data_IF_617000500312
#
_entry.id   IF_617000500312
#
_cell.length_a   1.000
_cell.length_b   1.000
_cell.length_c   1.000
_cell.angle_alpha   90.00
_cell.angle_beta   90.00
_cell.angle_gamma   90.00
#
_symmetry.space_group_name_H-M   'P 1'
#
loop_
_entity.id
_entity.type
_entity.pdbx_description
1 polymer ?
#
# COMPACT_ATOMS: atom_id res chain seq x y z
N UNK A 1 6.66 26.73 -30.59
CA UNK A 1 6.40 25.75 -30.01
C UNK A 1 7.26 25.65 -28.42
N UNK A 2 6.37 26.29 -27.44
CA UNK A 2 7.37 26.73 -25.93
C UNK A 2 8.04 25.01 -25.45
N UNK A 3 8.91 24.72 -25.42
CA UNK A 3 9.69 24.02 -24.71
C UNK A 3 9.45 23.75 -23.75
N UNK A 4 8.28 23.23 -23.08
CA UNK A 4 8.05 23.47 -21.27
C UNK A 4 8.46 22.43 -21.31
N UNK A 5 9.52 22.25 -19.81
CA UNK A 5 9.96 20.98 -19.19
C UNK A 5 8.99 19.92 -19.36
N UNK A 6 9.19 19.02 -19.24
CA UNK A 6 8.13 17.36 -18.89
C UNK A 6 7.67 18.08 -17.59
N UNK A 7 6.64 18.04 -16.50
CA UNK A 7 6.05 18.20 -15.27
C UNK A 7 5.79 16.77 -14.53
N UNK A 8 6.32 15.98 -13.78
CA UNK A 8 5.18 15.28 -12.83
C UNK A 8 4.31 15.59 -12.81
N UNK A 9 2.82 14.81 -13.41
CA UNK A 9 1.82 15.31 -12.63
C UNK A 9 1.35 14.83 -10.88
N UNK A 10 1.17 15.56 -9.96
CA UNK A 10 1.06 15.21 -8.87
C UNK A 10 -0.20 14.34 -8.41
N UNK A 11 -0.96 13.74 -8.78
CA UNK A 11 -2.05 12.59 -8.61
C UNK A 11 -2.34 11.90 -10.06
N UNK A 12 -2.69 11.20 -9.98
CA UNK A 12 -2.69 9.90 -11.14
C UNK A 12 -4.00 9.11 -10.87
N UNK A 13 -4.78 9.06 -10.53
CA UNK A 13 -5.85 7.89 -10.13
C UNK A 13 -5.81 7.18 -11.08
N UNK A 14 -6.14 5.13 -10.41
CA UNK A 14 -5.87 4.64 -11.01
C UNK A 14 -7.85 3.98 -11.47
N UNK A 15 -7.86 2.97 -12.45
CA UNK A 15 -9.17 2.12 -12.12
C UNK A 15 -9.59 1.52 -11.33
N UNK A 16 -10.60 2.20 -10.42
CA UNK A 16 -11.23 1.03 -9.78
C UNK A 16 -11.73 0.12 -9.50
N UNK A 17 -11.70 -0.97 -8.82
CA UNK A 17 -12.09 -2.29 -8.85
C UNK A 17 -13.15 -2.08 -8.39
N UNK A 18 -14.44 -2.46 -9.10
CA UNK A 18 -16.28 -2.15 -8.56
C UNK A 18 -16.66 -3.80 -8.77
N UNK A 19 -17.44 -4.15 -6.94
CA UNK A 19 -17.54 -5.10 -6.47
C UNK A 19 -18.75 -4.62 -5.85
N UNK A 20 -20.01 -4.37 -6.29
CA UNK A 20 -21.41 -4.10 -5.27
C UNK A 20 -21.56 -5.66 -5.02
N UNK A 21 -22.21 -5.28 -3.46
CA UNK A 21 -23.04 -6.11 -2.94
C UNK A 21 -24.32 -6.60 -3.27
N UNK A 22 -24.91 -7.79 -3.65
CA UNK A 22 -26.15 -7.92 -3.80
C UNK A 22 -26.58 -8.76 -2.09
N UNK A 23 -27.63 -7.88 -1.97
CA UNK A 23 -28.73 -7.89 -0.37
C UNK A 23 -29.27 -8.70 -0.97
N UNK A 24 -30.02 -9.81 -1.16
CA UNK A 24 -31.49 -9.96 -1.55
C UNK A 24 -32.86 -9.54 -0.43
N UNK A 25 -32.16 -9.70 0.69
CA UNK A 25 -33.30 -9.58 1.98
C UNK A 25 -32.51 -8.24 3.04
N UNK A 26 -32.86 -7.60 3.02
CA UNK A 26 -32.67 -6.21 4.06
C UNK A 26 -32.53 -6.44 5.22
N UNK A 27 -33.61 -7.31 5.68
CA UNK A 27 -33.37 -7.30 7.16
C UNK A 27 -33.19 -9.05 7.65
N UNK A 28 -32.54 -8.76 8.74
CA UNK A 28 -31.81 -10.75 9.05
C UNK A 28 -33.34 -11.38 9.75
N UNK A 29 -34.19 -11.09 10.36
CA UNK A 29 -35.91 -11.16 10.37
C UNK A 29 -36.35 -12.20 9.20
N UNK A 30 -36.16 -11.73 8.07
CA UNK A 30 -37.11 -12.04 6.50
C UNK A 30 -35.94 -13.02 5.88
N UNK A 31 -34.86 -13.26 6.31
CA UNK A 31 -34.28 -14.48 5.61
C UNK A 31 -35.52 -15.90 5.79
N UNK A 32 -35.59 -16.87 4.63
CA UNK A 32 -35.78 -17.98 4.84
C UNK A 32 -34.88 -19.50 4.54
N UNK A 33 -34.26 -18.84 3.16
CA UNK A 33 -33.33 -19.47 2.89
C UNK A 33 -31.66 -19.33 2.66
N UNK A 34 -31.09 -19.60 2.17
CA UNK A 34 -29.47 -19.61 1.92
C UNK A 34 -29.38 -18.35 0.74
N UNK A 35 -30.56 -18.24 -0.19
CA UNK A 35 -30.82 -17.44 -1.53
C UNK A 35 -31.19 -16.16 -0.86
N UNK A 36 -31.66 -16.13 0.43
CA UNK A 36 -31.70 -14.98 0.83
C UNK A 36 -30.78 -13.96 1.75
N UNK A 37 -29.26 -14.18 1.63
CA UNK A 37 -28.23 -14.20 2.33
C UNK A 37 -27.25 -13.44 1.40
N UNK A 38 -26.41 -12.18 1.80
CA UNK A 38 -25.92 -11.87 0.85
C UNK A 38 -24.16 -13.07 0.34
N UNK A 39 -24.25 -12.64 -1.15
CA UNK A 39 -23.22 -13.72 -1.51
C UNK A 39 -21.62 -13.80 -1.03
N UNK A 40 -21.15 -12.67 -0.09
CA UNK A 40 -20.27 -12.51 0.65
C UNK A 40 -20.23 -12.13 1.71
N UNK A 41 -19.73 -12.28 2.70
CA UNK A 41 -19.54 -11.61 4.29
C UNK A 41 -18.60 -11.81 5.06
N UNK A 42 -17.81 -10.27 5.13
CA UNK A 42 -16.59 -10.09 6.06
C UNK A 42 -15.41 -10.62 5.37
N UNK A 43 -15.32 -11.59 5.84
CA UNK A 43 -14.21 -12.62 5.94
C UNK A 43 -14.43 -13.44 5.08
N UNK A 44 -15.57 -14.09 4.17
CA UNK A 44 -15.86 -15.17 3.54
C UNK A 44 -16.65 -14.81 2.31
N UNK A 45 -16.98 -16.14 1.74
CA UNK A 45 -17.94 -16.36 0.66
C UNK A 45 -19.28 -17.73 1.11
N UNK A 46 -20.27 -17.38 0.91
CA UNK A 46 -21.28 -17.84 1.65
C UNK A 46 -21.71 -19.68 1.36
N UNK A 47 -21.89 -20.44 2.02
CA UNK A 47 -21.83 -21.85 2.39
C UNK A 47 -22.99 -22.04 1.85
N UNK A 48 -24.28 -22.34 0.58
CA UNK A 48 -25.57 -22.40 1.05
C UNK A 48 -25.85 -23.34 2.01
N UNK A 49 -25.25 -24.78 1.95
CA UNK A 49 -25.35 -25.92 2.42
C UNK A 49 -25.12 -25.56 3.90
N UNK A 50 -24.61 -24.74 4.68
CA UNK A 50 -24.60 -24.21 5.95
C UNK A 50 -25.79 -23.70 6.36
N UNK A 51 -26.83 -23.27 6.07
CA UNK A 51 -27.68 -22.54 6.06
C UNK A 51 -28.64 -23.67 6.77
N UNK A 52 -28.77 -23.18 8.39
CA UNK A 52 -29.68 -23.89 8.97
C UNK A 52 -30.93 -22.93 10.19
N UNK A 53 -32.17 -23.54 9.62
CA UNK A 53 -33.51 -23.01 10.62
C UNK A 53 -33.01 -23.47 11.70
N UNK A 54 -33.08 -22.37 12.73
CA UNK A 54 -32.88 -22.95 14.69
C UNK A 54 -34.62 -22.37 15.23
N UNK A 55 -34.62 -23.24 16.29
CA UNK A 55 -36.43 -23.17 16.48
C UNK A 55 -36.42 -21.33 16.44
N UNK A 56 -35.98 -20.54 16.33
CA UNK A 56 -36.30 -19.44 17.09
C UNK A 56 -35.60 -17.62 15.73
N UNK A 57 -34.99 -18.62 14.72
CA UNK A 57 -34.88 -18.00 13.59
C UNK A 57 -33.70 -18.71 12.48
N UNK A 58 -32.42 -18.38 12.27
CA UNK A 58 -31.45 -19.63 11.38
C UNK A 58 -29.77 -18.93 11.57
N UNK A 59 -28.94 -19.76 10.90
CA UNK A 59 -27.60 -19.54 11.08
C UNK A 59 -27.19 -20.04 9.47
N UNK A 60 -26.22 -19.39 9.70
CA UNK A 60 -25.24 -19.70 8.16
C UNK A 60 -23.74 -18.77 8.35
N UNK A 61 -23.02 -19.65 7.49
CA UNK A 61 -21.63 -19.78 7.49
C UNK A 61 -20.85 -18.78 6.13
N UNK A 62 -19.82 -18.07 6.26
CA UNK A 62 -19.22 -17.45 4.96
C UNK A 62 -17.72 -17.90 4.99
N UNK A 63 -17.19 -18.82 4.08
CA UNK A 63 -16.03 -19.16 4.16
C UNK A 63 -15.14 -19.10 2.93
N UNK A 64 -13.94 -18.33 3.48
CA UNK A 64 -12.99 -17.96 2.39
C UNK A 64 -12.00 -19.13 2.24
N UNK A 65 -11.66 -19.01 1.10
CA UNK A 65 -10.64 -20.22 0.19
C UNK A 65 -9.09 -20.37 1.65
N UNK A 66 -8.95 -18.95 1.77
CA UNK A 66 -7.80 -19.34 3.02
C UNK A 66 -8.30 -19.27 4.09
N UNK A 67 -9.41 -20.06 4.47
CA UNK A 67 -9.87 -20.92 5.81
C UNK A 67 -10.64 -19.75 6.61
N UNK A 68 -10.06 -18.24 5.91
CA UNK A 68 -11.32 -17.19 7.28
C UNK A 68 -12.41 -17.66 7.10
N UNK A 69 -13.34 -17.16 8.05
CA UNK A 69 -14.80 -17.41 8.31
C UNK A 69 -15.35 -16.08 8.56
N UNK A 70 -16.64 -16.15 8.34
CA UNK A 70 -17.67 -15.51 9.31
C UNK A 70 -18.88 -16.34 9.40
N UNK A 71 -19.86 -16.51 10.47
CA UNK A 71 -20.91 -17.08 10.74
C UNK A 71 -22.21 -16.82 11.98
N UNK A 72 -22.80 -16.51 11.26
CA UNK A 72 -23.69 -15.25 11.79
C UNK A 72 -24.98 -16.76 12.34
N UNK A 73 -25.36 -16.36 13.42
CA UNK A 73 -26.60 -16.81 13.90
C UNK A 73 -27.44 -15.81 14.72
N UNK A 74 -29.02 -15.64 13.53
CA UNK A 74 -29.86 -14.88 14.17
C UNK A 74 -30.64 -15.88 14.95
N UNK A 75 -31.60 -15.56 16.50
CA UNK A 75 -32.28 -15.71 16.92
C UNK A 75 -32.92 -14.74 17.93
N UNK A 76 -34.57 -14.60 17.97
CA UNK A 76 -34.77 -13.91 18.46
C UNK A 76 -34.96 -12.33 18.75
N UNK A 77 -34.48 -11.45 17.76
CA UNK A 77 -34.25 -10.43 18.00
C UNK A 77 -32.63 -10.16 18.02
N UNK A 78 -32.15 -11.15 18.24
CA UNK A 78 -30.62 -11.07 18.52
C UNK A 78 -29.47 -11.52 17.52
N UNK A 79 -28.59 -11.35 17.44
CA UNK A 79 -27.50 -12.11 16.25
C UNK A 79 -26.36 -12.45 16.81
N UNK A 80 -25.35 -13.30 17.04
CA UNK A 80 -24.24 -13.34 17.18
C UNK A 80 -23.24 -13.51 16.13
N UNK A 81 -22.26 -12.74 15.74
CA UNK A 81 -21.31 -12.43 14.79
C UNK A 81 -19.91 -13.76 15.37
N UNK A 82 -19.44 -15.19 14.82
CA UNK A 82 -18.72 -15.32 14.89
C UNK A 82 -17.72 -15.01 13.76
N UNK A 83 -16.77 -14.06 13.84
CA UNK A 83 -15.09 -14.26 12.94
C UNK A 83 -14.06 -14.98 13.00
N UNK A 84 -13.29 -15.34 11.84
CA UNK A 84 -12.13 -16.27 12.22
C UNK A 84 -11.29 -15.69 11.22
N UNK A 85 -9.61 -15.99 11.19
CA UNK A 85 -8.52 -15.12 10.56
C UNK A 85 -7.38 -15.97 10.91
N UNK A 86 -7.02 -16.63 9.94
CA UNK A 86 -5.67 -17.55 10.58
C UNK A 86 -5.76 -18.45 12.11
N UNK A 87 -7.39 -18.65 12.28
CA UNK A 87 -7.19 -19.72 13.26
C UNK A 87 -7.37 -18.84 14.83
N UNK A 88 -7.49 -17.16 14.51
CA UNK A 88 -7.82 -16.42 15.52
C UNK A 88 -9.34 -16.13 15.61
N UNK A 89 -10.04 -16.45 16.57
CA UNK A 89 -11.79 -16.64 16.63
C UNK A 89 -12.10 -14.96 17.68
N UNK A 90 -12.92 -14.75 16.99
CA UNK A 90 -13.90 -13.43 17.85
C UNK A 90 -15.20 -13.86 17.55
N UNK A 91 -15.96 -13.93 18.75
CA UNK A 91 -17.60 -14.17 18.55
C UNK A 91 -18.06 -12.50 19.54
N UNK A 92 -18.76 -11.83 18.87
CA UNK A 92 -20.00 -10.87 19.39
C UNK A 92 -21.66 -10.96 19.38
N UNK A 93 -21.85 -10.44 20.55
CA UNK A 93 -23.36 -9.96 20.11
C UNK A 93 -23.81 -9.30 19.52
N UNK A 94 -24.25 -8.96 18.23
CA UNK A 94 -25.46 -7.71 17.90
C UNK A 94 -26.69 -7.72 17.58
N UNK A 95 -26.96 -6.52 17.83
CA UNK A 95 -28.51 -6.01 18.12
C UNK A 95 -28.53 -5.73 16.33
N UNK A 96 -28.08 -6.18 15.31
CA UNK A 96 -28.28 -5.61 14.32
C UNK A 96 -29.85 -6.10 13.53
N UNK A 97 -30.57 -5.18 13.35
CA UNK A 97 -31.85 -5.86 12.96
C UNK A 97 -32.05 -5.88 10.76
N UNK A 98 -30.84 -5.18 10.54
CA UNK A 98 -30.44 -5.21 9.05
C UNK A 98 -29.20 -5.48 8.99
N UNK A 99 -28.87 -5.95 7.79
CA UNK A 99 -27.40 -6.90 7.37
C UNK A 99 -26.56 -5.30 7.29
N UNK A 100 -26.89 -4.32 7.08
CA UNK A 100 -25.88 -3.13 6.82
C UNK A 100 -25.70 -2.48 8.31
N UNK A 101 -26.06 -2.55 9.14
CA UNK A 101 -25.96 -2.25 10.64
C UNK A 101 -24.75 -3.30 10.80
N UNK A 102 -24.42 -4.60 10.60
CA UNK A 102 -23.35 -5.25 11.20
C UNK A 102 -21.77 -4.45 10.92
N UNK A 103 -21.83 -3.54 10.17
CA UNK A 103 -20.38 -2.68 9.49
C UNK A 103 -20.12 -1.96 11.07
N UNK A 104 -21.65 -1.27 11.45
CA UNK A 104 -21.15 -0.77 12.69
C UNK A 104 -20.46 -1.99 13.80
N UNK A 105 -20.65 -2.91 13.27
CA UNK A 105 -20.20 -4.11 14.45
C UNK A 105 -18.53 -4.07 14.27
N UNK A 106 -18.47 -4.12 12.83
CA UNK A 106 -16.93 -4.81 12.67
C UNK A 106 -15.88 -3.91 12.80
N UNK A 107 -16.42 -2.07 13.31
CA UNK A 107 -15.86 -0.88 13.69
C UNK A 107 -15.38 -1.15 15.01
N UNK A 108 -16.58 -1.95 15.79
CA UNK A 108 -16.03 -2.36 16.80
C UNK A 108 -14.97 -3.29 17.45
N UNK A 109 -14.37 -4.46 16.51
CA UNK A 109 -13.88 -5.62 16.54
C UNK A 109 -12.43 -5.10 15.98
N UNK A 110 -11.60 -4.33 16.55
CA UNK A 110 -9.93 -4.32 16.61
C UNK A 110 -9.19 -5.57 15.65
N UNK A 111 -8.66 -5.39 14.52
CA UNK A 111 -7.98 -6.10 13.68
C UNK A 111 -6.52 -6.59 14.37
N UNK A 112 -6.02 -6.21 15.48
CA UNK A 112 -4.75 -6.25 15.66
C UNK A 112 -4.42 -7.33 16.15
N UNK A 113 -4.39 -8.58 16.47
CA UNK A 113 -3.99 -9.86 16.06
C UNK A 113 -4.30 -10.25 14.63
N UNK A 114 -4.66 -10.13 13.95
CA UNK A 114 -4.99 -10.70 12.28
C UNK A 114 -3.97 -9.81 11.58
N UNK A 115 -3.68 -8.48 12.15
CA UNK A 115 -2.73 -7.57 11.09
C UNK A 115 -1.52 -8.06 11.62
N UNK A 116 -1.34 -8.96 13.30
CA UNK A 116 -0.27 -9.57 13.61
C UNK A 116 0.32 -10.85 12.72
N UNK A 117 -0.80 -11.52 12.29
CA UNK A 117 -1.06 -12.87 11.60
C UNK A 117 -0.64 -12.60 10.19
N UNK A 118 -1.01 -11.32 9.42
CA UNK A 118 -1.10 -11.10 8.45
C UNK A 118 0.59 -10.62 8.37
N UNK A 119 1.28 -9.86 9.14
CA UNK A 119 2.50 -9.72 9.03
C UNK A 119 3.56 -11.06 8.82
N UNK A 120 3.49 -11.67 9.75
CA UNK A 120 3.67 -13.01 9.97
C UNK A 120 4.02 -13.67 8.82
N UNK A 121 2.67 -13.63 8.04
CA UNK A 121 2.72 -14.55 6.57
C UNK A 121 3.36 -13.88 5.26
N UNK A 122 3.25 -11.94 5.40
CA UNK A 122 3.50 -11.33 4.18
C UNK A 122 5.32 -10.92 3.89
N UNK A 123 5.10 -10.40 5.70
CA UNK A 123 6.94 -9.61 5.39
C UNK A 123 7.91 -11.31 5.59
N UNK A 124 7.79 -11.84 5.48
CA UNK A 124 8.50 -13.35 5.21
C UNK A 124 8.72 -13.38 4.36
N UNK A 125 7.86 -13.05 3.03
CA UNK A 125 7.67 -13.23 1.55
C UNK A 125 8.04 -12.72 0.93
N UNK A 126 7.62 -11.22 1.22
CA UNK A 126 7.88 -9.80 0.10
C UNK A 126 8.49 -8.39 1.23
N UNK A 127 9.27 -7.91 0.02
CA UNK A 127 9.61 -6.43 0.84
C UNK A 127 8.40 -5.29 0.86
N UNK A 128 7.99 -5.94 2.21
CA UNK A 128 7.37 -4.57 2.70
C UNK A 128 7.06 -5.16 4.09
N UNK A 129 6.27 -3.71 5.00
CA UNK A 129 5.93 -3.54 6.54
C UNK A 129 4.72 -3.98 6.56
N UNK A 130 4.30 -4.39 7.64
CA UNK A 130 2.57 -4.28 8.52
C UNK A 130 2.83 -3.57 9.60
N UNK A 131 2.46 -2.36 10.22
CA UNK A 131 2.09 -1.64 10.64
C UNK A 131 0.93 -2.18 11.62
N UNK A 132 0.81 -2.27 13.43
CA UNK A 132 0.20 -2.84 13.76
C UNK A 132 -0.63 -1.62 14.11
N UNK A 133 -1.93 -2.58 14.24
CA UNK A 133 -3.26 -1.32 14.75
C UNK A 133 -2.91 -1.06 16.40
N UNK A 134 -2.68 0.03 16.90
CA UNK A 134 -3.00 0.39 18.00
C UNK A 134 -4.17 0.59 18.66
N UNK A 135 -4.49 0.88 20.12
CA UNK A 135 -5.87 0.83 20.64
C UNK A 135 -6.62 2.05 19.92
N UNK A 136 -5.81 3.01 19.96
CA UNK A 136 -6.21 4.43 19.65
C UNK A 136 -6.69 4.33 17.94
N UNK A 137 -6.13 3.27 17.26
CA UNK A 137 -6.60 4.12 15.45
C UNK A 137 -7.79 3.20 15.40
N UNK A 138 -8.61 3.99 14.65
CA UNK A 138 -9.91 4.28 14.10
C UNK A 138 -9.59 2.96 13.27
N UNK A 139 -10.97 2.05 13.41
CA UNK A 139 -11.15 0.95 12.61
C UNK A 139 -12.42 1.21 11.80
N UNK A 140 -11.24 1.30 9.94
CA UNK A 140 -12.20 1.34 9.12
C UNK A 140 -12.53 0.18 8.07
N UNK A 141 -13.79 0.15 7.92
CA UNK A 141 -14.58 -1.05 7.30
C UNK A 141 -15.97 -0.61 6.95
N UNK A 142 -16.60 -1.80 6.03
CA UNK A 142 -17.77 -1.55 5.28
C UNK A 142 -18.35 -2.83 5.41
N UNK A 143 -19.98 -2.66 5.12
CA UNK A 143 -20.60 -4.09 4.75
C UNK A 143 -20.68 -4.26 3.12
N UNK A 144 -20.45 -5.50 2.74
CA UNK A 144 -20.54 -6.59 3.63
C UNK A 144 -18.78 -7.01 3.38
N UNK A 145 -17.48 -6.02 3.12
CA UNK A 145 -16.22 -6.51 3.01
C UNK A 145 -15.27 -6.59 4.15
N UNK A 146 -15.95 -6.01 5.57
CA UNK A 146 -14.85 -6.04 6.42
C UNK A 146 -14.24 -5.04 6.62
N UNK A 147 -13.07 -5.28 7.63
CA UNK A 147 -11.85 -4.23 7.53
C UNK A 147 -11.37 -3.72 6.56
N UNK A 148 -11.36 -2.23 5.95
CA UNK A 148 -10.37 -1.95 5.28
C UNK A 148 -9.01 -1.49 5.22
N UNK A 149 -8.15 -1.70 4.72
CA UNK A 149 -6.70 -1.52 5.08
C UNK A 149 -6.21 -0.83 3.91
N UNK A 150 -5.08 -0.02 4.14
CA UNK A 150 -4.62 0.72 3.41
C UNK A 150 -2.88 0.30 3.13
N UNK A 151 -2.77 0.22 1.91
CA UNK A 151 -1.27 -0.33 1.18
C UNK A 151 -0.62 0.84 0.00
N UNK A 152 -0.02 1.27 0.94
CA UNK A 152 1.40 2.00 0.05
C UNK A 152 2.68 1.85 -0.39
N UNK A 153 2.82 2.24 -1.53
CA UNK A 153 4.68 1.47 -2.26
C UNK A 153 4.88 2.75 -2.94
N UNK A 154 6.26 2.57 -2.95
CA UNK A 154 7.23 3.78 -3.83
C UNK A 154 7.20 2.99 -5.89
N UNK A 155 7.06 3.71 -6.36
CA UNK A 155 6.38 3.48 -8.20
C UNK A 155 7.19 4.51 -8.70
N UNK A 156 7.98 3.60 -9.77
CA UNK A 156 8.82 4.41 -10.71
C UNK A 156 7.98 5.40 -11.56
N UNK A 157 8.24 6.27 -12.17
CA UNK A 157 7.56 6.85 -13.34
C UNK A 157 7.03 6.07 -14.28
N UNK A 158 8.06 5.29 -14.88
CA UNK A 158 8.44 4.63 -15.98
C UNK A 158 6.97 3.33 -16.06
N UNK A 159 7.07 2.94 -14.31
CA UNK A 159 6.34 1.56 -14.18
C UNK A 159 4.51 2.14 -13.92
N UNK A 160 4.12 3.23 -14.61
CA UNK A 160 3.23 3.61 -14.01
C UNK A 160 1.90 3.02 -14.68
N UNK A 161 2.26 2.82 -16.32
CA UNK A 161 1.29 2.43 -16.79
C UNK A 161 1.00 0.89 -16.72
N UNK A 162 1.59 0.26 -16.10
CA UNK A 162 1.72 -1.22 -16.25
C UNK A 162 1.03 -1.26 -14.47
N UNK A 163 0.93 -0.77 -13.90
CA UNK A 163 0.08 -0.49 -12.58
C UNK A 163 -1.31 0.00 -12.69
N UNK A 164 -1.55 1.09 -14.17
CA UNK A 164 -2.69 1.07 -14.28
C UNK A 164 -3.41 -0.14 -14.98
N UNK A 165 -2.30 -1.03 -16.30
CA UNK A 165 -2.84 -2.09 -16.62
C UNK A 165 -3.32 -3.43 -15.68
N UNK A 166 -2.73 -3.26 -14.48
CA UNK A 166 -2.65 -3.76 -13.69
C UNK A 166 -3.93 -3.82 -12.43
N UNK A 167 -4.17 -2.60 -12.58
CA UNK A 167 -5.56 -2.22 -11.92
C UNK A 167 -7.05 -2.83 -12.80
N UNK A 168 -6.61 -2.44 -14.18
CA UNK A 168 -8.10 -2.92 -15.14
C UNK A 168 -8.49 -4.73 -14.82
N UNK A 169 -6.94 -5.44 -15.50
CA UNK A 169 -6.69 -6.95 -14.99
C UNK A 169 -7.56 -7.51 -13.37
N UNK A 170 -7.30 -6.41 -12.57
CA UNK A 170 -7.78 -7.52 -11.47
C UNK A 170 -9.42 -7.09 -11.02
N UNK A 171 -10.34 -5.98 -11.73
CA UNK A 171 -11.46 -6.09 -12.30
C UNK A 171 -11.65 -7.49 -12.64
N UNK A 172 -11.35 -8.18 -13.69
CA UNK A 172 -11.49 -9.39 -13.92
C UNK A 172 -10.99 -10.59 -12.71
N UNK A 173 -10.65 -10.44 -12.06
CA UNK A 173 -9.90 -11.39 -10.84
C UNK A 173 -10.90 -11.91 -9.89
N UNK A 174 -11.28 -13.26 -10.20
CA UNK A 174 -12.34 -13.86 -9.07
C UNK A 174 -12.22 -13.68 -7.50
N UNK A 175 -10.46 -14.32 -7.60
CA UNK A 175 -10.04 -14.16 -5.95
C UNK A 175 -10.02 -12.96 -5.43
N UNK A 176 -10.11 -12.39 -5.93
CA UNK A 176 -10.34 -10.37 -4.99
C UNK A 176 -11.67 -10.34 -5.25
N UNK A 177 -12.59 -10.35 -3.70
CA UNK A 177 -14.22 -10.35 -3.49
C UNK A 177 -14.05 -8.49 -3.33
N UNK A 178 -13.94 -8.12 -2.32
CA UNK A 178 -14.10 -6.91 -2.13
C UNK A 178 -13.65 -6.12 -3.02
N UNK A 179 -14.23 -4.37 -3.16
CA UNK A 179 -13.27 -3.65 -4.15
C UNK A 179 -12.29 -3.07 -3.95
N UNK A 180 -11.39 -2.89 -4.61
CA UNK A 180 -10.11 -1.90 -4.47
C UNK A 180 -10.11 -0.61 -5.17
N UNK A 181 -9.95 0.82 -4.32
CA UNK A 181 -9.33 1.88 -5.09
C UNK A 181 -8.04 2.26 -4.92
N UNK A 182 -7.79 2.84 -5.55
CA UNK A 182 -6.52 3.87 -5.51
C UNK A 182 -6.06 4.35 -6.56
N UNK A 183 -4.77 5.30 -6.10
CA UNK A 183 -4.09 6.61 -7.05
C UNK A 183 -2.49 6.29 -6.53
N UNK A 184 -1.72 6.88 -7.70
CA UNK A 184 -0.59 7.08 -7.33
C UNK A 184 -0.71 8.79 -7.61
N UNK A 185 0.28 8.83 -5.94
CA UNK A 185 0.73 10.78 -6.00
C UNK A 185 2.11 10.91 -6.05
N UNK A 186 2.41 12.05 -6.52
CA UNK A 186 3.69 12.52 -6.36
C UNK A 186 4.31 13.23 -5.56
N UNK A 187 5.14 12.55 -4.37
CA UNK A 187 5.47 13.47 -3.15
C UNK A 187 6.96 12.93 -3.20
N UNK A 188 7.51 13.23 -1.18
CA UNK A 188 8.90 13.29 -0.88
C UNK A 188 8.80 12.56 0.16
N UNK A 189 9.64 11.38 0.22
CA UNK A 189 10.16 10.67 1.57
C UNK A 189 11.80 10.89 1.98
N UNK A 190 11.91 10.73 3.03
CA UNK A 190 13.21 10.53 3.45
C UNK A 190 14.23 9.36 3.41
N UNK A 191 15.07 8.87 3.11
CA UNK A 191 15.83 7.67 3.47
C UNK A 191 17.29 8.29 3.93
N UNK A 192 17.08 7.47 5.51
CA UNK A 192 18.43 7.76 5.90
C UNK A 192 19.46 6.54 5.60
N UNK A 193 20.72 6.24 4.61
CA UNK A 193 21.34 5.15 4.57
C UNK A 193 22.86 4.82 6.00
N UNK A 194 22.21 4.21 6.56
CA UNK A 194 23.49 4.24 7.65
C UNK A 194 25.26 3.76 7.29
N UNK A 195 26.05 4.74 7.83
CA UNK A 195 27.50 4.27 7.12
C UNK A 195 27.76 3.35 8.08
N UNK A 196 28.47 1.89 6.71
CA UNK A 196 29.04 0.84 6.79
C UNK A 196 28.06 -0.24 6.17
N UNK A 197 27.26 -0.60 6.74
CA UNK A 197 26.30 -2.05 6.37
C UNK A 197 25.76 -1.60 5.16
N UNK A 198 25.56 -0.43 4.76
CA UNK A 198 25.10 -0.20 3.08
C UNK A 198 26.43 -0.84 2.05
N UNK A 199 26.19 -1.20 0.75
CA UNK A 199 27.20 -1.37 -0.30
C UNK A 199 27.72 0.31 -0.61
N UNK A 200 29.00 -0.38 -1.04
CA UNK A 200 29.89 0.84 -1.40
C UNK A 200 29.13 2.50 -1.97
N UNK A 201 28.35 1.44 -2.98
CA UNK A 201 27.84 3.06 -3.70
C UNK A 201 26.72 3.78 -3.25
N UNK A 202 26.51 3.21 -2.24
CA UNK A 202 25.36 3.75 -1.32
C UNK A 202 25.63 4.13 -0.20
N UNK A 203 27.04 4.48 0.02
CA UNK A 203 27.96 5.50 0.92
C UNK A 203 28.61 6.54 0.39
N UNK A 204 28.03 6.76 -0.57
CA UNK A 204 28.79 8.44 -1.52
C UNK A 204 27.50 9.25 -2.06
N UNK A 205 27.17 10.21 -1.79
CA UNK A 205 26.18 11.01 -2.27
C UNK A 205 25.80 11.32 -3.45
N UNK A 206 26.58 11.36 -4.63
CA UNK A 206 26.40 10.79 -6.11
C UNK A 206 25.78 9.79 -6.36
N UNK A 207 26.56 8.37 -5.51
CA UNK A 207 25.81 7.12 -5.92
C UNK A 207 24.23 6.67 -5.72
N UNK A 208 24.07 7.56 -4.07
CA UNK A 208 22.92 7.86 -3.81
C UNK A 208 21.84 8.31 -4.62
N UNK A 209 22.33 9.37 -5.31
CA UNK A 209 21.61 9.81 -6.13
C UNK A 209 20.92 9.52 -7.36
N UNK A 210 22.20 8.61 -8.22
CA UNK A 210 22.07 7.97 -9.09
C UNK A 210 21.25 6.98 -9.18
N UNK A 211 21.61 6.09 -7.92
CA UNK A 211 20.86 4.90 -7.79
C UNK A 211 18.66 5.53 -7.29
N UNK A 212 18.49 6.58 -6.81
CA UNK A 212 17.39 6.60 -7.20
C UNK A 212 17.03 7.14 -7.74
N UNK A 213 17.75 8.14 -9.09
CA UNK A 213 17.43 8.71 -9.99
C UNK A 213 16.82 7.50 -11.24
N UNK A 214 18.06 6.43 -11.28
CA UNK A 214 18.33 5.34 -12.26
C UNK A 214 16.56 4.46 -11.46
N UNK A 215 16.07 4.43 -10.57
CA UNK A 215 15.27 3.33 -9.66
C UNK A 215 13.92 4.08 -9.99
N UNK A 216 13.65 5.06 -9.67
CA UNK A 216 12.57 6.11 -9.57
C UNK A 216 11.65 6.56 -10.77
N UNK A 217 13.18 7.54 -11.81
CA UNK A 217 12.90 8.19 -12.74
C UNK A 217 12.44 9.11 -12.13
N UNK A 218 12.60 9.86 -10.83
CA UNK A 218 12.14 10.96 -10.33
C UNK A 218 13.18 12.06 -9.73
N UNK A 219 13.62 13.24 -9.53
CA UNK A 219 14.93 13.76 -8.99
C UNK A 219 14.51 13.56 -7.53
N UNK A 220 16.38 13.79 -6.74
CA UNK A 220 16.75 13.90 -5.62
C UNK A 220 16.31 15.72 -5.55
N UNK A 221 15.51 15.75 -3.76
CA UNK A 221 15.21 17.11 -3.73
C UNK A 221 16.55 17.99 -3.41
N UNK A 222 17.24 17.75 -2.65
CA UNK A 222 18.81 18.09 -2.77
C UNK A 222 19.76 17.07 -2.79
N UNK A 223 21.36 17.59 -2.44
CA UNK A 223 22.26 16.46 -2.57
C UNK A 223 22.07 16.01 -1.08
N UNK A 224 22.41 14.28 -0.76
CA UNK A 224 22.72 14.03 0.33
C UNK A 224 23.59 14.50 0.92
N UNK A 225 23.45 14.86 2.53
CA UNK A 225 23.42 15.09 3.94
C UNK A 225 24.03 14.22 4.26
N UNK A 226 25.76 14.73 4.90
CA UNK A 226 25.69 13.66 5.56
C UNK A 226 25.47 13.71 7.27
N UNK A 227 24.77 13.23 8.04
CA UNK A 227 24.23 13.62 9.70
C UNK A 227 24.55 12.33 10.41
N UNK A 228 24.70 12.79 11.59
CA UNK A 228 25.51 12.05 12.90
C UNK A 228 24.35 12.40 13.95
N UNK A 229 23.64 10.92 14.39
CA UNK A 229 22.90 11.03 15.32
C UNK A 229 23.44 11.50 17.20
N UNK A 230 22.50 11.47 18.14
CA UNK A 230 22.83 11.61 19.24
C UNK A 230 23.95 10.42 20.08
N UNK A 231 23.63 9.29 19.66
CA UNK A 231 24.43 7.83 19.42
C UNK A 231 25.91 7.98 18.93
N UNK A 232 26.18 8.89 17.90
CA UNK A 232 26.81 9.06 16.99
C UNK A 232 27.10 8.09 16.02
N UNK A 233 26.39 7.56 15.66
CA UNK A 233 25.47 7.09 14.12
C UNK A 233 25.64 7.73 13.29
N UNK A 234 26.70 7.73 12.20
CA UNK A 234 26.32 8.47 11.23
C UNK A 234 25.35 8.20 9.93
N UNK A 235 24.57 8.79 9.02
CA UNK A 235 23.82 8.24 8.05
C UNK A 235 24.08 9.63 6.98
N UNK A 236 24.00 8.76 5.82
CA UNK A 236 24.01 9.83 4.31
C UNK A 236 21.97 9.88 4.40
N UNK A 237 21.89 11.04 4.05
CA UNK A 237 20.37 11.60 4.31
C UNK A 237 19.89 11.91 2.55
N UNK A 238 18.98 10.86 2.31
CA UNK A 238 18.50 11.42 0.82
C UNK A 238 17.17 12.21 1.03
N UNK A 239 16.72 13.04 0.85
CA UNK A 239 15.62 13.51 0.25
C UNK A 239 15.37 13.58 -1.29
N UNK A 240 13.70 12.58 -1.13
CA UNK A 240 13.68 12.02 -2.55
C UNK A 240 12.66 12.08 -2.98
N UNK A 241 12.21 12.77 -3.82
CA UNK A 241 10.84 12.65 -4.65
C UNK A 241 10.44 11.43 -5.36
N UNK A 242 9.27 11.23 -5.19
CA UNK A 242 8.81 9.90 -6.52
C UNK A 242 7.42 9.77 -6.14
N UNK A 243 6.41 8.79 -6.81
CA UNK A 243 5.12 8.34 -6.73
C UNK A 243 4.87 7.22 -5.73
N UNK A 244 4.26 7.77 -4.94
CA UNK A 244 3.29 6.55 -3.61
C UNK A 244 1.88 6.52 -4.45
N UNK A 245 2.26 4.87 -4.87
CA UNK A 245 0.66 4.40 -4.76
C UNK A 245 0.31 4.00 -3.51
N UNK A 246 -1.04 4.40 -3.39
CA UNK A 246 -2.40 4.43 -2.48
C UNK A 246 -3.13 3.53 -2.49
N UNK A 247 -3.54 2.40 -2.03
CA UNK A 247 -4.83 1.57 -1.72
C UNK A 247 -5.33 1.26 -1.32
N UNK A 248 -6.56 1.25 -1.35
CA UNK A 248 -7.54 0.47 -0.01
C UNK A 248 -7.87 -0.67 -0.68
N UNK A 249 -7.44 -1.77 0.23
CA UNK A 249 -8.13 -2.99 -0.23
C UNK A 249 -9.31 -4.01 1.13
N UNK A 250 -9.90 -4.87 0.98
CA UNK A 250 -10.07 -5.35 2.11
C UNK A 250 -9.36 -6.35 3.30
N UNK A 251 -8.85 -6.73 4.32
CA UNK A 251 -7.96 -7.56 4.87
C UNK A 251 -8.30 -9.32 4.88
N UNK A 252 -9.28 -10.04 4.02
CA UNK A 252 -9.34 -11.06 3.58
C UNK A 252 -8.69 -10.95 2.24
N UNK A 253 -9.15 -10.39 1.39
CA UNK A 253 -8.18 -10.17 0.28
C UNK A 253 -6.46 -9.65 -0.05
N UNK A 254 -5.94 -8.96 1.18
CA UNK A 254 -4.94 -8.55 1.78
C UNK A 254 -3.66 -9.07 0.55
N UNK A 255 -3.86 -10.32 1.13
CA UNK A 255 -2.67 -11.39 1.25
C UNK A 255 -2.03 -11.83 -0.70
N UNK A 256 -3.97 -11.98 -1.40
CA UNK A 256 -3.91 -12.25 -2.68
C UNK A 256 -3.53 -11.15 -3.28
N UNK A 257 -4.13 -9.10 -3.01
CA UNK A 257 -3.40 -8.38 -3.79
C UNK A 257 -1.91 -8.45 -3.21
N UNK A 258 -1.56 -8.40 -2.44
CA UNK A 258 -0.20 -8.50 -2.28
C UNK A 258 0.50 -9.53 -3.21
N UNK A 259 0.31 -10.62 -3.53
CA UNK A 259 0.49 -11.70 -4.55
C UNK A 259 0.62 -11.20 -5.95
N UNK A 260 -0.72 -10.54 -6.26
CA UNK A 260 -0.65 -9.31 -7.56
C UNK A 260 0.07 -8.50 -7.68
N UNK A 261 0.69 -7.93 -6.74
CA UNK A 261 1.51 -6.83 -7.11
C UNK A 261 2.99 -7.56 -7.17
N UNK A 262 3.23 -8.31 -6.42
CA UNK A 262 4.56 -9.04 -6.55
C UNK A 262 4.49 -9.57 -7.77
N UNK A 263 3.45 -10.55 -8.39
CA UNK A 263 3.58 -11.10 -9.71
C UNK A 263 3.99 -9.88 -11.21
N UNK A 264 3.13 -8.86 -11.03
CA UNK A 264 3.48 -7.73 -11.58
C UNK A 264 5.07 -7.41 -11.03
N UNK A 265 5.75 -7.82 -10.51
CA UNK A 265 6.80 -6.78 -10.28
C UNK A 265 7.11 -5.82 -9.76
N UNK A 266 5.77 -5.39 -8.72
CA UNK A 266 5.58 -4.02 -7.57
C UNK A 266 6.48 -4.13 -6.42
N UNK A 267 6.38 -5.38 -6.02
CA UNK A 267 7.02 -6.13 -4.75
C UNK A 267 7.62 -7.24 -4.86
N UNK A 268 8.90 -6.88 -4.48
CA UNK A 268 10.21 -8.01 -4.57
C UNK A 268 9.58 -9.44 -3.62
N UNK A 269 10.03 -10.25 -3.82
CA UNK A 269 10.39 -11.56 -2.47
C UNK A 269 11.36 -10.78 -1.72
N UNK A 270 11.64 -11.30 -0.37
CA UNK A 270 12.61 -11.01 0.45
C UNK A 270 13.60 -11.74 0.05
N UNK A 271 14.76 -10.78 -0.29
CA UNK A 271 16.08 -11.08 -0.93
C UNK A 271 16.85 -9.56 -0.21
N UNK A 272 17.72 -9.65 1.42
CA UNK A 272 18.57 -9.48 1.69
C UNK A 272 19.46 -8.75 1.63
N UNK A 273 20.26 -9.08 0.49
CA UNK A 273 21.50 -9.25 -0.44
C UNK A 273 21.50 -8.34 -1.63
N UNK A 274 19.87 -8.58 -2.17
CA UNK A 274 19.40 -7.72 -3.69
C UNK A 274 18.98 -6.28 -3.50
N UNK A 275 19.64 -5.41 -3.92
CA UNK A 275 19.66 -4.05 -4.04
C UNK A 275 18.87 -3.46 -5.61
N UNK A 276 18.81 -2.25 -5.56
CA UNK A 276 17.42 -1.55 -6.76
C UNK A 276 16.51 -1.88 -6.27
N UNK A 277 15.61 -1.25 -7.18
CA UNK A 277 13.93 -1.61 -7.57
C UNK A 277 13.01 -2.40 -7.88
N UNK A 278 12.57 -3.52 -7.37
CA UNK A 278 11.53 -3.38 -6.08
C UNK A 278 11.93 -3.73 -5.31
N UNK A 279 13.72 -4.43 -5.10
CA UNK A 279 14.27 -5.19 -3.67
C UNK A 279 14.59 -4.28 -2.70
N UNK A 280 15.67 -3.33 -2.88
CA UNK A 280 15.93 -2.55 -1.68
C UNK A 280 14.98 -2.13 -0.92
N UNK A 281 15.58 -2.35 0.31
CA UNK A 281 14.31 -1.87 1.44
C UNK A 281 13.92 -0.83 1.22
N UNK A 282 14.40 0.28 0.91
CA UNK A 282 14.19 1.97 0.65
C UNK A 282 12.55 1.67 -0.45
N UNK A 283 12.43 0.56 -1.50
CA UNK A 283 11.54 0.09 -1.83
C UNK A 283 10.58 -0.55 -1.48
N UNK A 284 10.44 -0.97 -0.36
CA UNK A 284 9.32 -1.75 0.17
C UNK A 284 8.20 -1.47 0.46
N UNK A 285 7.25 -2.16 0.06
CA UNK A 285 5.82 -1.44 0.49
C UNK A 285 5.04 -1.56 1.97
N UNK A 286 4.60 -0.53 2.26
CA UNK A 286 3.54 -0.79 4.18
C UNK A 286 1.94 -1.11 3.56
N UNK A 287 1.56 -1.66 4.69
CA UNK A 287 0.25 -1.83 4.71
C UNK A 287 -0.07 -1.82 6.15
N UNK A 288 -0.93 -0.92 6.24
CA UNK A 288 -1.42 -0.01 7.91
C UNK A 288 -3.13 -0.10 7.62
N UNK A 289 -3.93 0.19 9.27
CA UNK A 289 -5.01 -0.03 9.15
C UNK A 289 -5.41 1.25 8.44
N UNK A 290 -6.98 1.40 7.47
CA UNK A 290 -6.96 2.21 7.28
C UNK A 290 -7.57 3.79 7.87
N UNK A 291 -7.07 5.08 7.12
CA UNK A 291 -7.20 6.24 7.61
C UNK A 291 -5.70 6.63 8.23
N UNK A 292 -4.43 5.50 8.85
CA UNK A 292 -3.25 5.69 9.04
C UNK A 292 -2.54 6.34 7.99
N UNK A 293 -2.88 6.25 6.66
CA UNK A 293 -2.08 7.00 5.75
C UNK A 293 -2.34 8.34 5.67
N UNK A 294 -3.70 8.82 6.10
CA UNK A 294 -3.88 10.39 5.81
C UNK A 294 -3.68 11.11 7.83
N UNK A 295 -3.42 10.41 8.70
CA UNK A 295 -3.42 11.07 9.96
C UNK A 295 -2.03 10.94 10.60
N UNK A 296 -1.01 9.92 9.91
CA UNK A 296 0.43 9.89 10.46
C UNK A 296 0.93 10.73 9.77
N UNK A 297 1.49 11.50 10.37
CA UNK A 297 2.29 12.66 9.92
C UNK A 297 4.03 12.36 10.67
N UNK A 298 5.16 12.05 9.74
CA UNK A 298 6.56 11.47 10.37
C UNK A 298 6.42 9.86 10.52
N UNK A 299 5.70 9.23 9.59
CA UNK A 299 5.88 7.89 9.73
C UNK A 299 7.10 7.11 9.58
N UNK A 300 7.58 6.17 10.49
CA UNK A 300 9.07 6.07 9.48
C UNK A 300 9.22 4.28 10.22
N UNK A 301 10.43 3.43 9.69
CA UNK A 301 10.79 2.75 10.05
C UNK A 301 12.51 1.94 9.74
N UNK A 302 12.76 1.12 10.14
CA UNK A 302 14.21 0.73 9.94
C UNK A 302 14.04 -0.53 9.29
N UNK A 303 14.68 -0.77 8.27
CA UNK A 303 14.60 -2.12 7.27
C UNK A 303 15.30 -3.11 8.43
N UNK A 304 14.91 -4.53 7.87
CA UNK A 304 15.42 -5.52 8.99
C UNK A 304 16.56 -5.41 9.36
N UNK A 305 17.37 -5.27 8.46
CA UNK A 305 18.93 -5.01 8.88
C UNK A 305 19.40 -4.20 9.62
N UNK A 306 18.52 -3.27 9.78
CA UNK A 306 18.79 -1.69 10.16
C UNK A 306 19.88 -0.81 9.84
N UNK A 307 19.88 -1.34 8.73
CA UNK A 307 20.79 -0.64 7.47
C UNK A 307 20.84 0.77 6.98
N UNK A 308 18.84 1.15 6.82
CA UNK A 308 18.39 2.31 6.05
C UNK A 308 17.07 2.39 6.89
N UNK A 309 17.04 3.53 7.20
CA UNK A 309 15.22 4.37 7.96
C UNK A 309 14.60 4.93 7.21
N UNK A 310 13.20 4.32 6.68
CA UNK A 310 12.60 4.77 5.52
C UNK A 310 11.61 5.63 6.29
N UNK A 311 11.43 7.14 5.92
CA UNK A 311 10.51 8.25 6.38
C UNK A 311 9.90 9.08 5.62
N UNK A 312 8.68 9.12 5.74
CA UNK A 312 7.44 9.62 4.98
C UNK A 312 6.55 10.71 6.20
N UNK A 313 7.22 11.52 5.89
CA UNK A 313 6.35 13.06 5.95
C UNK A 313 4.98 12.85 6.27
N UNK A 314 4.11 12.48 5.35
CA UNK A 314 2.96 11.95 5.07
C UNK A 314 2.92 10.97 3.69
N UNK A 315 2.28 9.74 3.90
CA UNK A 315 1.71 9.11 3.00
C UNK A 315 0.58 9.99 1.86
N UNK A 316 -0.16 10.30 2.51
CA UNK A 316 -1.25 10.72 1.63
C UNK A 316 -2.12 11.68 2.12
N UNK A 317 -3.20 12.31 1.31
CA UNK A 317 -3.64 13.56 1.81
C UNK A 317 -4.95 13.22 1.44
N UNK A 318 -5.56 13.86 2.41
CA UNK A 318 -7.46 13.66 2.14
C UNK A 318 -8.12 14.38 1.64
N UNK A 319 -7.25 15.47 1.17
CA UNK A 319 -7.97 16.70 0.32
C UNK A 319 -7.88 16.21 -1.01
N UNK A 320 -6.58 16.03 -1.14
CA UNK A 320 -6.22 15.52 -2.67
C UNK A 320 -6.89 14.08 -3.19
N UNK A 321 -7.19 13.05 -1.87
CA UNK A 321 -8.28 12.50 -2.61
C UNK A 321 -9.27 12.73 -3.09
N UNK A 322 -9.62 13.60 -1.95
CA UNK A 322 -11.46 14.13 -2.56
C UNK A 322 -11.49 14.61 -3.56
N UNK A 323 -10.49 15.44 -4.00
CA UNK A 323 -9.97 16.32 -5.53
C UNK A 323 -10.00 14.98 -6.61
N UNK A 324 -9.88 13.76 -6.36
CA UNK A 324 -9.83 12.74 -7.38
C UNK A 324 -11.57 12.88 -7.77
N UNK A 325 -11.65 14.07 -8.79
CA UNK A 325 -13.17 13.74 -9.44
C UNK A 325 -13.49 12.41 -10.08
N UNK A 326 -14.71 12.35 -10.04
CA UNK A 326 -15.03 10.82 -10.87
C UNK A 326 -15.04 10.99 -12.27
N UNK A 327 -13.99 9.80 -12.65
CA UNK A 327 -13.92 10.02 -14.17
C UNK A 327 -13.68 11.14 -14.66
N UNK A 328 -12.04 10.81 -14.93
CA UNK A 328 -11.33 11.32 -15.61
C UNK A 328 -11.24 9.96 -16.79
N UNK A 329 -11.77 10.20 -17.85
CA UNK A 329 -11.48 8.47 -19.00
C UNK A 329 -10.40 8.20 -18.93
N UNK A 330 -10.24 7.53 -19.35
CA UNK A 330 -8.92 6.11 -19.65
C UNK A 330 -8.17 6.86 -20.63
N UNK A 331 -8.51 8.14 -21.46
CA UNK A 331 -7.49 8.63 -22.58
C UNK A 331 -6.86 9.73 -21.76
N UNK A 332 -7.60 10.64 -20.93
CA UNK A 332 -6.71 11.29 -20.11
C UNK A 332 -5.97 10.88 -18.99
N UNK A 333 -5.87 9.30 -18.37
CA UNK A 333 -4.83 8.92 -17.46
C UNK A 333 -4.01 8.63 -17.89
N UNK A 334 -4.22 7.75 -19.00
CA UNK A 334 -2.90 7.48 -20.21
C UNK A 334 -2.10 8.88 -20.42
N UNK A 335 -2.29 9.85 -20.82
CA UNK A 335 -1.90 11.20 -20.92
C UNK A 335 -0.82 11.60 -19.49
N UNK A 336 -1.56 11.48 -18.55
CA UNK A 336 -0.80 11.93 -17.11
C UNK A 336 0.69 11.03 -17.10
N UNK A 337 0.10 9.83 -17.41
CA UNK A 337 1.06 8.66 -17.17
C UNK A 337 2.15 8.50 -17.94
N UNK A 338 2.14 9.10 -19.14
CA UNK A 338 2.94 9.41 -20.50
C UNK A 338 3.26 10.43 -19.83
N UNK A 339 3.21 11.56 -19.65
CA UNK A 339 3.91 12.92 -18.96
C UNK A 339 5.13 12.86 -17.91
N UNK A 340 4.42 11.86 -16.58
CA UNK A 340 5.44 11.14 -16.34
C UNK A 340 6.85 10.41 -16.27
N UNK A 341 6.17 9.77 -17.77
CA UNK A 341 7.40 8.63 -17.74
C UNK A 341 8.20 9.72 -18.91
N UNK A 342 7.86 10.89 -19.47
CA UNK A 342 8.60 11.94 -20.53
C UNK A 342 9.63 12.59 -19.15
N UNK A 343 8.60 12.86 -18.02
CA UNK A 343 9.97 13.65 -16.70
C UNK A 343 10.86 13.05 -16.43
N UNK A 344 10.36 11.67 -16.34
CA UNK A 344 11.42 10.55 -15.84
C UNK A 344 12.53 10.57 -16.52
N UNK A 345 11.96 10.24 -17.94
CA UNK A 345 13.50 10.20 -18.56
C UNK A 345 14.25 11.23 -19.21
N UNK A 346 13.40 12.79 -18.73
CA UNK A 346 14.49 14.08 -18.71
C UNK A 346 15.18 13.97 -17.56
N UNK A 347 14.91 13.60 -16.09
CA UNK A 347 15.11 13.23 -15.40
C UNK A 347 16.27 12.90 -15.07
N UNK A 348 16.32 11.70 -15.45
CA UNK A 348 17.04 11.08 -15.91
C UNK A 348 18.87 11.31 -16.74
N UNK A 349 18.40 11.62 -18.00
CA UNK A 349 19.07 12.34 -19.09
C UNK A 349 20.10 13.59 -18.77
N UNK A 350 19.36 14.04 -17.73
CA UNK A 350 19.76 15.56 -17.22
C UNK A 350 20.44 14.92 -16.11
N UNK A 351 20.30 14.25 -15.40
CA UNK A 351 21.35 13.98 -13.88
C UNK A 351 22.86 13.25 -14.52
N UNK A 352 22.74 12.41 -15.72
CA UNK A 352 23.86 11.79 -15.82
C UNK A 352 24.73 12.99 -16.78
N UNK A 353 24.08 13.61 -17.59
CA UNK A 353 24.79 14.89 -18.00
C UNK A 353 25.40 15.97 -16.87
N UNK A 354 24.86 16.47 -16.03
CA UNK A 354 25.29 17.52 -14.85
C UNK A 354 26.27 16.70 -13.76
N UNK A 355 26.14 15.52 -13.74
CA UNK A 355 27.33 14.50 -12.97
C UNK A 355 28.69 14.46 -14.09
N UNK A 356 28.30 14.11 -15.53
CA UNK A 356 29.01 14.56 -16.29
C UNK A 356 30.20 15.29 -16.48
N UNK A 357 29.46 16.12 -16.32
CA UNK A 357 29.96 17.72 -16.72
C UNK A 357 30.83 18.40 -15.39
N UNK A 358 30.12 17.47 -14.37
CA UNK A 358 30.91 18.21 -12.94
C UNK A 358 32.23 17.69 -13.04
N UNK A 359 32.34 16.29 -12.93
CA UNK A 359 33.41 15.41 -13.20
C UNK A 359 34.26 15.72 -14.22
N UNK A 360 34.17 16.44 -15.61
CA UNK A 360 35.40 16.98 -16.19
C UNK A 360 35.71 18.14 -15.90
N UNK A 361 34.97 18.64 -15.01
CA UNK A 361 35.23 19.97 -14.41
C UNK A 361 35.93 20.09 -13.47
N UNK A 362 35.69 18.72 -12.59
CA UNK A 362 37.07 18.52 -11.51
C UNK A 362 38.02 18.16 -12.03
N UNK A 363 38.39 17.21 -13.24
CA UNK A 363 39.53 16.70 -13.39
C UNK A 363 40.65 18.17 -14.57
N UNK A 364 39.79 18.90 -15.12
CA UNK A 364 40.34 20.07 -15.95
C UNK A 364 40.59 20.94 -14.72
N UNK A 365 40.50 21.25 -13.28
CA UNK A 365 41.48 21.74 -12.04
C UNK A 365 42.93 20.89 -12.33
N UNK A 366 43.66 22.08 -12.63
CA UNK A 366 45.07 21.66 -11.95
C UNK A 366 45.24 21.39 -10.29
N UNK A 367 45.64 20.53 -9.66
CA UNK A 367 45.84 20.04 -8.40
C UNK A 367 46.69 21.16 -7.98
N UNK A 368 46.68 22.00 -7.09
CA UNK A 368 46.81 23.57 -6.09
C UNK A 368 48.05 22.98 -5.84
N UNK A 369 49.02 23.83 -5.78
CA UNK A 369 50.32 23.08 -5.13
C UNK A 369 49.91 22.46 -3.51
N UNK A 370 50.75 21.14 -3.61
CA UNK A 370 51.06 20.48 -2.41
C UNK A 370 51.64 21.26 -2.00
N UNK A 371 51.11 21.44 -0.70
CA UNK A 371 52.02 22.14 0.60
C UNK A 371 52.76 21.51 1.08
N UNK A 372 54.40 21.76 0.92
CA UNK A 372 55.32 21.34 1.41
C UNK A 372 55.60 22.07 2.73
N UNK A 373 56.06 20.63 3.58
CA UNK A 373 56.49 20.55 5.01
C UNK A 373 55.66 21.19 6.16
#
# INVERSE_FOLDING_TARGET
>A
MENTTPAFPKLIPLPAIQRPADIPVDTLAEVKSATDLPGRLLLGDLRPESFKHEKKGWSAEWRDADGHNAKIRYAGGLSSLELSYDGDEVATLVTAERFVELAQTIQNIHPGVWLSKLAEKLEARYNLRIFPHREEDAVAGDFPDGHLLSLVMPVPADRLMDLFDLHKKLQSDAAIRGAIDGYARYGFSVVNYLEGPNPAMLNHPVGLVLNHVNALGTPAAEMPLREENEEGATAWTLQRSHYVYVAHCYLRDAARFVDRLAGAGFIAAVDLAKEGWPSGPEFGAAIMPFGYEYAATNAWWFDRQGRRRMFYPRFADADERNRIGGNSGDIWLKALIRDAAKAAEYCRSDTLRVFAEGLSMAEGRPQGPAGRQ
#
